data_IF_801777546389
#
_entry.id   IF_801777546389
#
_cell.length_a   1.000
_cell.length_b   1.000
_cell.length_c   1.000
_cell.angle_alpha   90.00
_cell.angle_beta   90.00
_cell.angle_gamma   90.00
#
_symmetry.space_group_name_H-M   'P 1'
#
loop_
_entity.id
_entity.type
_entity.pdbx_description
1 polymer ?
#
# COMPACT_ATOMS: atom_id res chain seq x y z
N UNK A 1 14.00 4.05 30.58
CA UNK A 1 12.77 4.83 29.83
C UNK A 1 13.16 4.85 27.99
N UNK A 2 12.17 4.95 27.62
CA UNK A 2 12.04 5.02 25.61
C UNK A 2 12.47 5.71 25.15
N UNK A 3 13.01 5.73 24.18
CA UNK A 3 13.34 6.85 22.84
C UNK A 3 12.16 7.66 23.04
N UNK A 4 11.41 7.57 22.86
CA UNK A 4 10.31 8.22 22.61
C UNK A 4 9.81 9.30 24.38
N UNK A 5 10.80 9.31 25.22
CA UNK A 5 10.79 10.56 26.71
C UNK A 5 11.53 11.68 26.02
N UNK A 6 12.53 11.46 24.96
CA UNK A 6 13.22 12.56 24.25
C UNK A 6 12.30 14.16 23.99
N UNK A 7 13.24 14.97 24.33
CA UNK A 7 11.92 16.20 24.04
C UNK A 7 12.74 17.47 22.49
N UNK A 8 12.20 17.92 21.99
CA UNK A 8 12.74 19.07 20.77
C UNK A 8 14.11 19.70 21.32
N UNK A 9 13.91 19.86 22.37
CA UNK A 9 15.09 20.63 22.95
C UNK A 9 16.42 19.84 23.05
N UNK A 10 16.04 18.80 23.53
CA UNK A 10 17.48 17.28 23.99
C UNK A 10 17.95 17.12 22.10
N UNK A 11 16.94 17.01 20.90
CA UNK A 11 17.37 16.85 19.74
C UNK A 11 18.40 18.41 19.43
N UNK A 12 17.86 19.72 19.43
CA UNK A 12 18.21 20.52 19.49
C UNK A 12 19.63 20.60 19.68
N UNK A 13 19.96 20.39 20.77
CA UNK A 13 21.13 20.05 21.87
C UNK A 13 22.34 19.21 21.18
N UNK A 14 21.81 18.32 20.63
CA UNK A 14 22.60 17.31 19.94
C UNK A 14 23.15 17.50 18.76
N UNK A 15 21.82 18.43 17.95
CA UNK A 15 22.43 19.02 16.74
C UNK A 15 23.39 20.19 16.68
N UNK A 16 23.39 20.92 17.92
CA UNK A 16 24.70 22.33 18.05
C UNK A 16 25.37 21.33 18.27
N UNK A 17 25.95 20.56 19.17
CA UNK A 17 27.25 19.70 19.40
C UNK A 17 27.54 19.30 18.17
N UNK A 18 26.74 18.24 17.65
CA UNK A 18 26.80 17.56 15.53
C UNK A 18 28.01 18.51 15.31
N UNK A 19 27.63 19.96 15.18
CA UNK A 19 27.81 21.29 14.36
C UNK A 19 29.07 21.72 15.30
N UNK A 20 29.24 22.07 16.32
CA UNK A 20 30.42 22.49 16.70
C UNK A 20 31.91 21.24 16.17
N UNK A 21 31.74 19.71 16.62
CA UNK A 21 32.37 18.70 16.59
C UNK A 21 32.64 18.48 15.02
N UNK A 22 31.58 18.68 14.37
CA UNK A 22 31.76 17.98 13.26
C UNK A 22 31.25 16.40 13.25
N UNK A 23 30.80 16.09 12.13
CA UNK A 23 30.59 14.88 11.79
C UNK A 23 31.35 13.82 12.37
N UNK A 24 32.83 13.74 11.88
CA UNK A 24 33.65 12.51 11.89
C UNK A 24 33.57 12.58 13.33
N UNK A 25 34.17 13.42 14.18
CA UNK A 25 34.73 13.54 15.54
C UNK A 25 33.36 13.22 16.26
N UNK A 26 32.05 13.42 16.04
CA UNK A 26 30.66 13.18 16.70
C UNK A 26 30.42 11.48 16.46
N UNK A 27 30.88 11.24 15.38
CA UNK A 27 30.25 10.11 15.26
C UNK A 27 31.70 9.06 15.99
N UNK A 28 32.32 9.19 15.70
CA UNK A 28 33.73 8.38 16.62
C UNK A 28 33.43 8.93 17.78
N UNK A 29 32.88 9.62 18.59
CA UNK A 29 32.91 10.02 19.90
C UNK A 29 31.80 9.16 20.48
N UNK A 30 30.82 9.05 20.15
CA UNK A 30 29.06 8.49 20.12
C UNK A 30 29.44 6.89 19.81
N UNK A 31 30.46 6.00 19.08
CA UNK A 31 30.52 5.60 18.68
C UNK A 31 29.47 4.62 17.21
N UNK A 32 29.18 5.85 16.85
CA UNK A 32 28.25 5.54 15.17
C UNK A 32 29.12 5.58 14.42
N UNK A 33 28.50 4.87 12.86
CA UNK A 33 28.82 4.79 11.78
C UNK A 33 28.35 5.65 10.92
N UNK A 34 28.51 6.18 9.60
CA UNK A 34 28.06 7.16 8.78
C UNK A 34 26.96 6.45 8.59
N UNK A 35 25.40 6.96 8.45
CA UNK A 35 24.20 6.95 8.29
C UNK A 35 23.95 6.77 6.71
N UNK A 36 24.06 5.63 6.16
CA UNK A 36 23.46 5.54 4.81
C UNK A 36 21.80 5.79 4.21
N UNK A 37 21.13 5.93 5.25
CA UNK A 37 19.71 5.34 5.27
C UNK A 37 18.88 6.77 5.56
N UNK A 38 18.99 6.70 6.57
CA UNK A 38 18.15 8.08 7.08
C UNK A 38 18.61 9.48 7.52
N UNK A 39 18.65 10.59 6.64
CA UNK A 39 19.33 11.85 7.59
C UNK A 39 18.43 13.04 8.17
N UNK A 40 18.13 13.05 9.13
CA UNK A 40 17.66 14.42 9.61
C UNK A 40 18.18 15.69 9.09
N UNK A 41 17.20 16.47 8.84
CA UNK A 41 17.06 17.81 7.86
C UNK A 41 17.09 19.02 8.92
N UNK A 42 18.28 19.98 8.94
CA UNK A 42 17.33 20.63 9.77
C UNK A 42 18.72 22.50 9.57
N UNK A 43 17.63 23.44 9.36
CA UNK A 43 18.69 24.66 8.62
C UNK A 43 19.11 24.33 7.54
N UNK A 44 18.81 23.60 6.04
CA UNK A 44 19.42 22.86 5.25
C UNK A 44 20.52 22.32 5.35
N UNK A 45 20.64 21.58 6.67
CA UNK A 45 22.00 20.60 6.81
C UNK A 45 21.81 19.19 7.38
N UNK A 46 22.00 18.71 7.05
CA UNK A 46 22.20 16.77 7.61
C UNK A 46 23.00 15.68 8.63
N UNK A 47 22.10 15.49 9.35
CA UNK A 47 22.71 14.43 10.32
C UNK A 47 22.18 13.10 10.61
N UNK A 48 22.95 12.52 10.94
CA UNK A 48 23.03 10.98 11.16
C UNK A 48 21.87 10.73 12.28
N UNK A 49 20.48 10.36 11.56
CA UNK A 49 19.38 10.66 11.92
C UNK A 49 19.45 9.56 13.44
N UNK A 50 20.09 8.12 13.78
CA UNK A 50 20.13 7.13 14.87
C UNK A 50 21.07 8.16 16.32
N UNK A 51 22.36 9.02 15.06
CA UNK A 51 23.15 9.05 16.37
C UNK A 51 22.73 10.53 17.12
N UNK A 52 22.00 11.33 16.42
CA UNK A 52 21.61 12.33 16.53
C UNK A 52 20.53 11.99 17.88
N UNK A 53 19.28 11.00 17.56
CA UNK A 53 18.26 10.51 18.38
C UNK A 53 19.10 9.94 19.97
N UNK A 54 19.79 8.94 19.70
CA UNK A 54 21.07 8.72 20.68
C UNK A 54 21.85 9.25 21.81
N UNK A 55 21.93 10.80 21.42
CA UNK A 55 22.90 11.62 22.13
C UNK A 55 21.71 12.36 22.23
N UNK A 56 20.22 13.30 21.76
CA UNK A 56 19.89 13.50 22.35
C UNK A 56 18.85 12.41 24.03
N UNK A 57 18.67 11.23 23.62
CA UNK A 57 18.73 10.41 24.45
C UNK A 57 19.55 10.82 25.65
N UNK A 58 20.70 10.56 25.52
CA UNK A 58 21.95 10.72 26.48
C UNK A 58 21.34 12.15 27.30
N UNK A 59 21.35 13.23 27.04
CA UNK A 59 21.39 14.62 27.15
C UNK A 59 20.09 14.38 28.70
N UNK A 60 18.77 13.67 28.07
CA UNK A 60 17.77 13.54 29.09
C UNK A 60 18.15 12.79 30.15
N UNK A 61 18.67 11.35 29.88
CA UNK A 61 18.75 10.50 30.51
C UNK A 61 19.71 9.94 31.42
N UNK A 62 21.05 10.96 31.02
CA UNK A 62 22.62 10.06 31.29
C UNK A 62 22.87 9.19 30.88
N UNK A 63 22.23 8.27 30.01
CA UNK A 63 22.77 6.51 29.65
C UNK A 63 22.48 6.93 27.77
N UNK A 64 23.42 6.17 27.51
CA UNK A 64 23.22 5.66 25.99
C UNK A 64 22.01 4.73 25.47
N UNK A 65 21.19 4.50 25.09
CA UNK A 65 20.35 3.67 24.29
C UNK A 65 21.00 2.45 24.29
N UNK A 66 20.22 1.13 25.12
CA UNK A 66 20.79 -0.17 25.19
C UNK A 66 20.16 -1.00 23.94
N UNK A 67 21.15 -1.54 23.10
CA UNK A 67 20.75 -1.89 21.92
C UNK A 67 19.29 -2.65 21.37
N UNK A 68 18.80 -2.73 23.02
CA UNK A 68 17.25 -3.56 22.52
C UNK A 68 15.67 -2.01 23.19
N UNK A 69 16.64 -1.26 23.49
CA UNK A 69 15.51 0.01 22.85
C UNK A 69 15.55 0.92 22.02
N UNK A 70 16.21 0.38 21.04
CA UNK A 70 15.96 0.74 19.58
C UNK A 70 15.04 -0.44 19.24
N UNK A 71 14.19 -0.92 19.92
CA UNK A 71 12.97 -1.65 19.35
C UNK A 71 12.34 -1.52 17.96
N UNK A 72 12.73 -1.69 16.94
CA UNK A 72 12.27 -1.77 15.33
C UNK A 72 13.78 -0.56 14.66
N UNK A 73 14.80 -0.60 15.51
CA UNK A 73 16.15 0.01 14.82
C UNK A 73 15.99 1.26 13.90
N UNK A 74 16.41 1.83 12.97
CA UNK A 74 16.28 3.39 12.61
C UNK A 74 14.91 3.57 11.89
N UNK A 75 13.92 3.12 12.03
CA UNK A 75 12.76 3.71 11.89
C UNK A 75 12.15 4.05 13.02
N UNK A 76 12.47 3.40 14.24
CA UNK A 76 12.16 3.90 15.19
C UNK A 76 12.43 5.24 15.70
N UNK A 77 13.80 5.87 15.48
CA UNK A 77 14.15 7.23 15.46
C UNK A 77 13.61 7.95 14.76
N UNK A 78 13.72 7.63 13.54
CA UNK A 78 12.78 8.77 12.72
C UNK A 78 11.58 8.71 13.12
N UNK A 79 10.95 7.90 14.12
CA UNK A 79 9.21 8.07 14.24
C UNK A 79 9.48 9.18 15.09
N UNK A 80 10.56 8.92 16.09
CA UNK A 80 10.31 9.98 17.35
C UNK A 80 10.60 11.06 16.76
N UNK A 81 11.42 11.45 16.09
CA UNK A 81 12.09 12.65 15.27
C UNK A 81 10.77 13.54 14.56
N UNK A 82 10.44 12.55 13.50
CA UNK A 82 8.99 13.42 13.28
C UNK A 82 8.43 13.59 13.99
N UNK A 83 7.62 12.85 14.80
CA UNK A 83 6.69 13.54 16.11
C UNK A 83 7.06 14.83 16.96
N UNK A 84 8.28 14.88 17.08
CA UNK A 84 9.07 16.12 17.39
C UNK A 84 9.21 16.91 16.56
N UNK A 85 8.98 17.37 15.34
CA UNK A 85 8.42 17.74 14.46
C UNK A 85 9.89 18.25 13.56
N UNK A 86 10.48 17.47 13.39
CA UNK A 86 11.90 17.39 12.62
C UNK A 86 11.59 16.40 11.10
N UNK A 87 12.66 17.12 10.22
CA UNK A 87 12.26 16.04 9.01
C UNK A 87 13.16 15.52 9.02
N UNK A 88 13.08 14.18 8.52
CA UNK A 88 13.65 13.11 8.40
C UNK A 88 13.60 12.68 6.92
N UNK A 89 14.75 12.31 6.09
CA UNK A 89 15.17 12.25 5.06
C UNK A 89 15.43 10.84 4.36
N UNK A 90 15.31 10.21 4.06
CA UNK A 90 16.18 8.68 3.15
C UNK A 90 16.53 9.25 2.30
N UNK A 91 18.06 8.51 1.92
CA UNK A 91 18.51 8.81 1.01
C UNK A 91 18.87 7.65 -0.06
N UNK A 92 17.93 6.53 0.16
CA UNK A 92 17.55 5.60 -0.62
C UNK A 92 15.88 5.76 -1.03
N UNK A 93 15.49 5.61 -2.06
CA UNK A 93 14.09 5.66 -2.54
C UNK A 93 13.78 4.16 -2.50
N UNK A 94 12.79 4.00 -1.70
CA UNK A 94 11.79 2.38 -1.68
C UNK A 94 11.73 2.12 -2.98
N UNK A 95 11.78 0.73 -2.76
CA UNK A 95 11.43 -0.29 -4.12
C UNK A 95 10.33 0.16 -5.21
N UNK A 96 10.44 0.07 -6.55
CA UNK A 96 8.73 0.05 -7.14
C UNK A 96 8.31 -0.79 -6.45
N UNK A 97 6.95 -0.23 -6.35
CA UNK A 97 5.92 -0.74 -6.02
C UNK A 97 4.75 -1.43 -7.16
N UNK A 98 3.75 -2.16 -6.91
CA UNK A 98 3.47 -2.88 -7.95
C UNK A 98 2.43 -2.04 -8.61
N UNK A 99 1.38 -1.08 -7.59
CA UNK A 99 0.66 0.43 -8.72
C UNK A 99 1.62 0.86 -9.52
N UNK A 100 2.80 1.44 -9.30
CA UNK A 100 3.59 2.56 -10.17
C UNK A 100 4.11 1.89 -11.03
N UNK A 101 4.33 0.22 -11.26
CA UNK A 101 4.53 -0.59 -12.44
C UNK A 101 3.53 -0.73 -13.54
N UNK A 102 2.16 -0.98 -12.38
CA UNK A 102 1.39 -0.18 -13.56
C UNK A 102 1.18 0.51 -14.42
N UNK A 103 1.12 1.79 -13.94
CA UNK A 103 0.86 2.68 -14.90
C UNK A 103 2.51 3.42 -15.40
N UNK A 104 3.70 2.79 -15.50
CA UNK A 104 4.51 2.84 -16.25
C UNK A 104 4.30 1.38 -17.11
N UNK A 105 3.67 0.78 -17.29
CA UNK A 105 3.41 -0.60 -17.96
C UNK A 105 2.35 0.11 -19.26
N UNK A 106 1.26 0.91 -18.27
CA UNK A 106 0.04 1.25 -19.15
C UNK A 106 0.72 2.45 -20.35
N UNK A 107 2.06 3.04 -19.68
CA UNK A 107 2.16 4.22 -20.36
C UNK A 107 2.72 3.78 -21.87
N UNK A 108 4.02 2.36 -21.44
CA UNK A 108 4.65 1.74 -22.45
C UNK A 108 3.86 1.05 -23.57
N UNK A 109 2.42 0.09 -22.87
CA UNK A 109 2.11 0.21 -23.68
C UNK A 109 1.18 0.55 -24.78
N UNK A 110 0.21 1.61 -24.05
CA UNK A 110 0.04 3.32 -24.96
C UNK A 110 0.88 3.49 -25.58
N UNK A 111 2.50 3.50 -25.78
CA UNK A 111 3.51 3.60 -26.60
C UNK A 111 3.76 2.90 -27.66
N UNK A 112 2.78 1.66 -27.97
CA UNK A 112 3.09 0.44 -28.88
C UNK A 112 4.37 -0.06 -28.44
N UNK A 113 4.34 -0.30 -27.14
CA UNK A 113 6.05 -1.03 -26.26
C UNK A 113 6.76 -0.60 -26.69
N UNK A 114 7.04 0.97 -27.16
CA UNK A 114 8.58 1.98 -27.51
C UNK A 114 8.80 2.29 -25.85
N UNK A 115 9.88 2.37 -25.15
CA UNK A 115 10.75 3.37 -24.11
C UNK A 115 10.54 4.64 -24.25
N UNK A 116 10.65 5.55 -22.95
CA UNK A 116 10.42 6.80 -22.88
C UNK A 116 11.57 7.50 -22.82
N UNK A 117 11.71 8.56 -23.33
CA UNK A 117 12.89 9.49 -22.78
C UNK A 117 12.67 10.10 -22.00
N UNK A 118 13.65 10.44 -20.78
CA UNK A 118 13.18 11.49 -19.49
C UNK A 118 12.93 12.75 -19.70
N UNK A 119 12.87 13.10 -20.98
CA UNK A 119 12.45 14.52 -21.62
C UNK A 119 11.24 14.50 -22.33
N UNK A 120 10.55 13.31 -22.68
CA UNK A 120 9.25 13.15 -22.96
C UNK A 120 8.00 13.59 -22.11
N UNK A 121 7.06 14.48 -22.55
CA UNK A 121 5.91 15.34 -21.76
C UNK A 121 5.51 13.83 -20.85
N UNK A 122 5.29 12.94 -21.77
CA UNK A 122 4.11 12.17 -20.96
C UNK A 122 5.04 11.45 -19.82
N UNK A 123 6.62 10.94 -19.28
CA UNK A 123 7.49 10.79 -18.35
C UNK A 123 7.36 11.71 -17.64
N UNK A 124 7.65 13.02 -18.01
CA UNK A 124 7.29 14.04 -16.98
C UNK A 124 6.00 14.25 -16.10
N UNK A 125 4.61 14.02 -16.81
CA UNK A 125 3.38 13.93 -16.83
C UNK A 125 3.44 12.42 -15.61
N UNK A 126 4.17 11.37 -15.48
CA UNK A 126 3.80 10.01 -14.97
C UNK A 126 5.09 10.21 -13.61
N UNK A 127 6.03 11.25 -13.49
CA UNK A 127 7.25 11.17 -12.61
C UNK A 127 6.02 12.25 -11.50
N UNK A 128 5.49 13.13 -11.85
CA UNK A 128 5.02 14.35 -11.19
C UNK A 128 3.54 13.40 -10.54
N UNK A 129 2.76 12.38 -11.40
CA UNK A 129 1.92 11.77 -10.57
C UNK A 129 2.52 10.56 -9.77
N UNK A 130 3.22 9.80 -10.30
CA UNK A 130 4.20 8.36 -9.10
C UNK A 130 4.67 9.81 -7.97
N UNK A 131 4.85 10.51 -8.05
CA UNK A 131 5.45 11.48 -7.02
C UNK A 131 4.33 12.27 -6.21
N UNK A 132 3.19 12.12 -6.32
CA UNK A 132 1.69 12.07 -5.64
C UNK A 132 1.13 11.10 -5.02
N UNK A 133 1.53 9.64 -5.33
CA UNK A 133 0.76 8.35 -4.82
C UNK A 133 1.09 8.26 -3.70
N UNK A 134 0.55 8.02 -2.54
CA UNK A 134 0.28 7.32 -1.46
C UNK A 134 0.96 6.07 -0.71
N UNK A 135 1.63 6.09 -1.51
CA UNK A 135 2.10 4.34 -1.60
C UNK A 135 3.58 4.29 -0.03
N UNK A 136 4.42 5.83 -0.40
CA UNK A 136 5.63 5.48 0.52
C UNK A 136 5.01 6.95 0.98
N UNK A 137 5.46 6.49 2.35
CA UNK A 137 5.82 8.03 3.27
C UNK A 137 6.46 8.54 2.90
N UNK A 138 6.54 10.66 3.13
CA UNK A 138 7.63 11.27 2.84
C UNK A 138 8.62 10.57 3.21
N UNK A 139 8.94 10.56 4.63
CA UNK A 139 10.18 10.72 5.25
C UNK A 139 10.84 9.12 4.51
N UNK A 140 10.17 8.23 4.07
CA UNK A 140 11.23 7.29 2.83
C UNK A 140 11.60 7.68 1.75
N UNK A 141 10.92 8.60 1.38
CA UNK A 141 11.46 9.09 -0.50
C UNK A 141 12.60 9.98 -0.58
N UNK A 142 13.59 9.64 -1.17
CA UNK A 142 14.60 10.12 -1.25
C UNK A 142 14.89 11.19 -2.17
N UNK A 143 15.90 12.27 -2.34
CA UNK A 143 15.87 12.82 -3.32
C UNK A 143 15.22 12.76 -4.91
N UNK A 144 15.89 11.48 -5.15
CA UNK A 144 15.37 11.17 -6.56
C UNK A 144 14.58 10.12 -7.19
N UNK A 145 13.45 10.34 -6.31
CA UNK A 145 11.97 9.75 -5.72
C UNK A 145 11.38 9.61 -7.17
N UNK A 146 11.41 8.78 -7.44
CA UNK A 146 10.56 8.74 -8.71
C UNK A 146 10.47 9.86 -9.92
N UNK A 147 11.90 10.48 -9.93
CA UNK A 147 12.14 11.54 -10.71
C UNK A 147 12.41 10.96 -12.53
N UNK A 148 11.99 11.76 -13.39
CA UNK A 148 11.74 11.47 -14.64
C UNK A 148 12.71 10.60 -15.00
N UNK A 149 13.97 10.43 -14.63
CA UNK A 149 15.62 10.31 -15.11
C UNK A 149 14.59 8.16 -14.78
N UNK A 150 14.15 8.25 -13.31
CA UNK A 150 13.77 7.14 -12.84
C UNK A 150 12.74 6.00 -13.71
N UNK A 151 11.65 7.10 -13.82
CA UNK A 151 11.01 6.75 -14.66
C UNK A 151 10.75 6.11 -16.25
N UNK A 152 11.52 6.84 -16.88
CA UNK A 152 12.43 6.43 -18.41
C UNK A 152 12.99 5.31 -18.22
N UNK A 153 13.92 5.12 -17.12
CA UNK A 153 14.66 3.81 -16.84
C UNK A 153 13.81 3.02 -16.97
N UNK A 154 12.16 3.12 -15.96
CA UNK A 154 11.48 2.02 -16.03
C UNK A 154 10.84 1.52 -17.55
N UNK A 155 10.38 2.76 -18.01
CA UNK A 155 9.71 2.46 -19.69
C UNK A 155 10.40 1.32 -20.35
N UNK A 156 11.99 1.97 -20.36
CA UNK A 156 13.22 1.22 -21.27
C UNK A 156 12.80 -0.61 -20.01
N UNK A 157 13.39 -0.23 -18.71
CA UNK A 157 13.49 -2.14 -18.58
C UNK A 157 12.13 -2.66 -18.90
N UNK A 158 10.79 -1.84 -18.68
CA UNK A 158 9.42 -2.95 -19.34
C UNK A 158 9.25 -3.08 -21.03
N UNK A 159 9.76 -1.95 -22.03
CA UNK A 159 9.96 -2.42 -22.69
C UNK A 159 10.81 -3.03 -23.76
N UNK A 160 11.76 -3.47 -22.73
CA UNK A 160 12.98 -4.52 -23.43
C UNK A 160 13.04 -5.77 -23.12
N UNK A 161 12.00 -5.98 -22.24
CA UNK A 161 11.22 -7.57 -22.12
C UNK A 161 9.83 -7.90 -22.43
N UNK A 162 9.88 -6.78 -23.20
CA UNK A 162 8.28 -7.31 -24.17
C UNK A 162 8.83 -8.42 -25.06
N UNK A 163 8.10 -9.43 -25.68
CA UNK A 163 8.09 -10.33 -26.44
C UNK A 163 8.27 -9.85 -27.78
N UNK A 164 7.81 -9.01 -28.21
CA UNK A 164 7.85 -8.27 -29.80
C UNK A 164 9.26 -7.58 -29.39
N UNK A 165 10.16 -7.22 -28.64
CA UNK A 165 11.49 -6.47 -28.45
C UNK A 165 12.73 -7.58 -29.09
N UNK A 166 13.39 -6.91 -30.47
CA UNK A 166 14.37 -8.16 -31.20
C UNK A 166 15.87 -7.43 -30.48
N UNK A 167 15.95 -6.85 -29.44
CA UNK A 167 17.21 -6.01 -28.93
C UNK A 167 17.64 -6.75 -27.85
N UNK A 168 18.57 -6.00 -27.44
CA UNK A 168 19.09 -6.78 -26.33
C UNK A 168 18.39 -6.44 -25.03
N UNK A 169 17.97 -7.28 -23.80
CA UNK A 169 17.09 -6.41 -22.97
C UNK A 169 17.93 -6.19 -21.56
N UNK A 170 17.21 -5.27 -21.13
CA UNK A 170 17.90 -4.28 -20.02
C UNK A 170 18.12 -5.20 -18.69
N UNK A 171 18.57 -4.87 -17.66
CA UNK A 171 18.69 -5.96 -15.80
C UNK A 171 16.99 -5.38 -15.29
N UNK A 172 16.37 -5.42 -15.85
CA UNK A 172 15.24 -5.45 -15.81
C UNK A 172 14.95 -6.10 -13.88
N UNK A 173 13.98 -5.54 -13.35
CA UNK A 173 13.35 -6.24 -11.94
C UNK A 173 12.84 -7.67 -12.08
N UNK A 174 12.53 -8.19 -10.71
CA UNK A 174 11.45 -10.01 -11.40
C UNK A 174 10.03 -8.84 -10.97
N UNK A 175 9.63 -7.54 -10.38
CA UNK A 175 8.10 -7.25 -10.37
C UNK A 175 8.09 -6.22 -11.86
N UNK A 176 8.92 -6.34 -12.29
CA UNK A 176 8.66 -5.14 -13.56
C UNK A 176 8.06 -6.26 -14.59
N UNK A 177 8.97 -7.84 -14.57
CA UNK A 177 8.41 -8.65 -15.47
C UNK A 177 7.09 -9.27 -14.88
N UNK A 178 6.95 -9.37 -13.64
CA UNK A 178 5.64 -9.52 -13.59
C UNK A 178 4.00 -8.67 -13.95
N UNK A 179 4.61 -7.84 -13.72
CA UNK A 179 3.70 -6.58 -14.09
C UNK A 179 3.58 -6.30 -15.76
N UNK A 180 4.63 -6.54 -16.56
CA UNK A 180 4.57 -7.00 -18.00
C UNK A 180 3.74 -7.77 -18.03
N UNK A 181 3.90 -9.69 -17.71
CA UNK A 181 3.18 -10.50 -17.78
C UNK A 181 1.72 -10.26 -17.45
N UNK A 182 1.46 -9.36 -16.70
CA UNK A 182 -0.23 -9.26 -16.29
C UNK A 182 -0.67 -8.94 -17.57
N UNK A 183 0.12 -7.67 -17.83
CA UNK A 183 -0.61 -6.88 -19.10
C UNK A 183 -0.67 -7.30 -20.42
N UNK A 184 0.35 -8.26 -20.48
CA UNK A 184 0.50 -9.44 -21.65
C UNK A 184 -0.72 -10.06 -21.85
N UNK A 185 -0.99 -10.97 -20.46
CA UNK A 185 -2.32 -12.06 -20.08
C UNK A 185 -3.64 -11.31 -20.30
N UNK A 186 -3.54 -9.96 -19.52
CA UNK A 186 -4.85 -9.33 -19.31
C UNK A 186 -4.83 -7.68 -19.80
N UNK A 187 -4.88 -7.76 -20.99
CA UNK A 187 -4.30 -6.23 -21.64
C UNK A 187 -5.65 -4.77 -20.86
N UNK A 188 -6.93 -5.27 -20.47
CA UNK A 188 -7.96 -4.51 -20.70
C UNK A 188 -7.95 -4.74 -19.83
N UNK A 189 -7.69 -5.47 -18.49
CA UNK A 189 -7.91 -5.26 -16.92
C UNK A 189 -7.04 -4.86 -16.18
N UNK A 190 -5.83 -4.30 -17.26
CA UNK A 190 -4.73 -3.65 -16.50
C UNK A 190 -4.91 -2.72 -17.01
N UNK A 191 -4.65 -2.36 -17.97
CA UNK A 191 -5.63 -0.82 -18.84
C UNK A 191 -6.44 0.02 -17.61
N UNK A 192 -7.29 -0.61 -17.30
CA UNK A 192 -8.39 -0.25 -16.64
C UNK A 192 -8.01 -0.21 -15.10
N UNK A 193 -6.98 -1.07 -14.51
CA UNK A 193 -6.50 -0.79 -13.55
C UNK A 193 -5.23 0.72 -12.93
N UNK A 194 -4.74 0.73 -14.40
CA UNK A 194 -4.15 2.30 -14.03
C UNK A 194 -4.84 3.24 -14.33
N UNK A 195 -5.86 3.03 -15.36
CA UNK A 195 -7.28 4.47 -15.25
C UNK A 195 -7.49 4.89 -14.00
N UNK A 196 -7.98 3.87 -13.18
CA UNK A 196 -8.90 3.69 -11.82
C UNK A 196 -7.41 4.36 -10.50
N UNK A 197 -6.24 3.73 -11.19
CA UNK A 197 -5.28 4.51 -9.81
C UNK A 197 -5.10 6.43 -10.76
N UNK A 198 -4.88 6.24 -11.64
CA UNK A 198 -5.28 7.85 -11.97
C UNK A 198 -5.87 8.48 -11.68
N UNK A 199 -7.34 8.28 -12.26
CA UNK A 199 -8.61 8.78 -11.87
C UNK A 199 -8.34 8.77 -9.80
N UNK A 200 -8.11 7.94 -8.92
CA UNK A 200 -8.00 8.21 -7.89
C UNK A 200 -7.69 9.30 -7.35
N UNK A 201 -6.12 9.64 -7.63
CA UNK A 201 -4.96 10.68 -7.27
C UNK A 201 -5.87 12.03 -7.55
N UNK A 202 -6.26 12.16 -8.55
CA UNK A 202 -6.78 12.97 -9.47
C UNK A 202 -8.24 13.59 -8.50
N UNK A 203 -9.03 12.66 -8.02
CA UNK A 203 -9.82 12.97 -7.53
C UNK A 203 -9.94 13.30 -6.05
N UNK A 204 -8.80 13.29 -5.69
CA UNK A 204 -8.31 12.98 -4.39
C UNK A 204 -8.54 11.54 -3.67
N UNK A 205 -9.29 11.01 -3.66
CA UNK A 205 -10.12 9.92 -3.47
C UNK A 205 -9.22 8.71 -2.63
N UNK A 206 -8.40 8.32 -3.00
CA UNK A 206 -6.87 7.53 -2.99
C UNK A 206 -5.86 8.31 -1.66
N UNK A 207 -5.78 9.62 -1.24
CA UNK A 207 -4.80 10.45 -0.80
C UNK A 207 -5.77 10.48 0.48
N UNK A 208 -7.29 10.18 0.43
CA UNK A 208 -7.82 10.37 1.69
C UNK A 208 -7.65 8.62 2.53
N UNK A 209 -6.84 7.73 1.70
CA UNK A 209 -6.93 6.45 1.96
C UNK A 209 -5.67 5.80 2.62
N UNK A 210 -4.92 6.60 2.55
CA UNK A 210 -3.19 6.94 2.44
C UNK A 210 -3.03 6.35 4.18
N UNK A 211 -3.91 6.36 5.19
CA UNK A 211 -3.83 6.93 6.45
C UNK A 211 -4.89 5.67 7.20
N UNK A 212 -5.60 4.94 6.57
CA UNK A 212 -6.02 3.60 7.28
C UNK A 212 -4.81 2.34 7.58
N UNK A 213 -4.81 2.13 9.16
CA UNK A 213 -3.93 1.06 9.28
C UNK A 213 -4.21 -0.13 8.83
N UNK A 214 -2.88 -0.68 8.12
CA UNK A 214 -2.80 -2.07 7.78
C UNK A 214 -3.91 -2.99 7.89
N UNK A 215 -5.05 -3.47 7.30
CA UNK A 215 -5.52 -4.21 8.38
C UNK A 215 -4.52 -5.90 8.11
N UNK A 216 -4.40 -6.35 9.20
CA UNK A 216 -2.97 -7.13 8.79
C UNK A 216 -3.51 -8.27 8.36
N UNK A 217 -2.70 -8.42 7.13
CA UNK A 217 -2.24 -10.23 7.16
C UNK A 217 -1.28 -9.91 6.06
N UNK A 218 -0.02 -10.31 6.31
CA UNK A 218 1.20 -10.28 5.60
C UNK A 218 1.01 -11.26 4.03
N UNK A 219 0.25 -12.01 4.01
CA UNK A 219 -0.12 -12.88 3.70
C UNK A 219 -0.72 -12.38 2.32
N UNK A 220 -1.96 -11.54 2.18
CA UNK A 220 -2.78 -11.54 0.41
C UNK A 220 -1.42 -10.40 -0.52
N UNK A 221 -1.41 -11.18 -1.18
CA UNK A 221 -1.12 -11.07 -2.53
C UNK A 221 -1.64 -10.92 -3.47
N UNK A 222 -2.54 -9.46 -3.46
CA UNK A 222 -3.47 -9.32 -4.85
C UNK A 222 -2.23 -8.58 -6.01
N UNK A 223 -2.62 -9.43 -6.83
CA UNK A 223 -2.09 -8.92 -8.32
C UNK A 223 -2.83 -7.60 -8.86
N UNK A 224 -3.83 -6.97 -7.90
CA UNK A 224 -4.27 -5.98 -7.33
C UNK A 224 -3.65 -4.84 -6.50
N UNK A 225 -2.82 -3.81 -6.81
CA UNK A 225 -1.73 -3.36 -6.08
C UNK A 225 -2.69 -2.55 -4.62
N UNK A 226 -1.84 -2.28 -3.85
CA UNK A 226 -2.17 -1.97 -2.82
C UNK A 226 -2.95 -0.75 -2.19
N UNK A 227 -3.39 0.15 -3.50
CA UNK A 227 -4.20 1.32 -3.01
C UNK A 227 -5.67 0.80 -3.66
N UNK A 228 -5.18 -0.24 -4.87
CA UNK A 228 -7.06 -0.22 -5.33
C UNK A 228 -7.35 -1.32 -3.93
N UNK A 229 -6.70 -2.06 -3.22
CA UNK A 229 -6.70 -2.97 -2.34
C UNK A 229 -7.48 -2.39 -1.23
N UNK A 230 -6.76 -0.91 -0.61
CA UNK A 230 -7.22 -0.56 0.18
C UNK A 230 -8.57 0.59 -0.02
N UNK A 231 -8.80 1.16 -1.10
CA UNK A 231 -10.01 1.43 -1.37
C UNK A 231 -11.33 0.63 -1.21
N UNK A 232 -11.06 -0.76 -2.05
CA UNK A 232 -12.15 -1.53 -1.67
C UNK A 232 -12.29 -2.01 -0.46
N UNK A 233 -11.52 -1.91 0.60
CA UNK A 233 -11.62 -2.56 1.93
C UNK A 233 -12.59 -1.33 2.53
N UNK A 234 -12.16 0.16 2.31
CA UNK A 234 -12.94 1.57 2.88
C UNK A 234 -14.13 1.55 2.50
N UNK A 235 -14.49 1.43 1.06
CA UNK A 235 -16.11 1.26 0.50
C UNK A 235 -16.47 0.02 1.12
N UNK A 236 -16.04 -1.01 1.41
CA UNK A 236 -16.60 -2.42 2.47
C UNK A 236 -17.12 -1.85 3.54
N UNK A 237 -16.49 -1.00 4.30
CA UNK A 237 -16.44 -0.17 5.41
C UNK A 237 -17.39 0.56 5.59
N UNK A 238 -17.80 1.30 4.65
CA UNK A 238 -18.79 2.34 4.77
C UNK A 238 -20.12 2.12 4.99
N UNK A 239 -20.55 2.61 6.47
CA UNK A 239 -21.80 2.54 7.35
C UNK A 239 -22.76 2.98 6.66
N UNK A 240 -22.89 3.64 5.72
CA UNK A 240 -23.69 4.01 5.22
C UNK A 240 -24.73 3.26 4.36
N UNK A 241 -23.60 2.71 3.21
CA UNK A 241 -24.14 1.85 2.11
C UNK A 241 -24.23 0.48 2.78
N UNK A 242 -23.41 -0.21 3.60
CA UNK A 242 -23.69 -1.09 4.46
C UNK A 242 -25.11 -1.48 5.04
N UNK A 243 -25.55 -0.32 5.58
CA UNK A 243 -26.92 -0.19 6.70
C UNK A 243 -27.67 -0.12 5.15
N UNK A 244 -27.79 0.84 4.10
CA UNK A 244 -29.09 0.90 2.98
C UNK A 244 -28.77 -0.80 2.61
N UNK A 245 -28.02 -1.40 2.52
CA UNK A 245 -28.00 -2.50 1.62
C UNK A 245 -28.27 -3.78 2.57
N UNK A 246 -28.24 -3.53 3.84
CA UNK A 246 -29.46 -4.23 4.95
C UNK A 246 -30.38 -4.13 4.87
N UNK A 247 -31.06 -2.74 4.76
CA UNK A 247 -32.04 -2.28 4.90
C UNK A 247 -32.98 -2.92 3.30
N UNK A 248 -32.25 -2.82 2.49
CA UNK A 248 -32.51 -3.74 1.03
C UNK A 248 -33.21 -4.88 1.25
N UNK A 249 -31.81 -6.01 1.79
CA UNK A 249 -32.22 -7.02 1.86
C UNK A 249 -33.20 -7.77 2.66
N UNK A 250 -33.20 -6.80 3.65
CA UNK A 250 -34.65 -7.45 4.42
C UNK A 250 -36.07 -7.04 4.12
N UNK A 251 -35.86 -5.99 3.15
CA UNK A 251 -37.34 -5.56 2.19
C UNK A 251 -37.55 -6.87 1.12
N UNK A 252 -36.45 -6.99 0.73
CA UNK A 252 -36.47 -8.24 -0.57
C UNK A 252 -36.89 -9.48 -0.09
N UNK A 253 -36.09 -10.24 1.10
CA UNK A 253 -36.08 -11.36 1.30
C UNK A 253 -36.95 -11.58 2.75
N UNK A 254 -36.76 -10.55 3.25
CA UNK A 254 -37.65 -10.97 4.77
C UNK A 254 -36.64 -10.88 5.78
N UNK A 255 -35.35 -11.83 5.33
CA UNK A 255 -33.81 -12.30 6.44
C UNK A 255 -32.85 -11.76 5.56
N UNK A 256 -32.08 -11.94 7.00
CA UNK A 256 -30.13 -11.43 6.17
C UNK A 256 -29.45 -12.46 6.37
N UNK A 257 -29.29 -13.73 5.48
CA UNK A 257 -28.79 -14.62 4.66
C UNK A 257 -27.97 -14.04 4.19
N UNK A 258 -26.29 -14.89 4.29
CA UNK A 258 -25.16 -14.92 3.27
C UNK A 258 -25.58 -15.11 1.75
N UNK A 259 -25.63 -14.62 0.80
CA UNK A 259 -25.17 -14.72 -0.88
C UNK A 259 -24.82 -15.35 -1.37
N UNK A 260 -23.92 -16.49 -0.84
CA UNK A 260 -22.85 -17.06 -0.83
C UNK A 260 -23.29 -18.59 -0.43
N UNK A 261 -23.78 -19.00 0.94
CA UNK A 261 -23.67 -20.12 1.31
C UNK A 261 -25.29 -20.27 1.96
N UNK A 262 -25.98 -19.27 2.06
CA UNK A 262 -27.05 -19.02 2.89
C UNK A 262 -27.39 -18.80 4.15
N UNK A 263 -26.18 -18.79 4.89
CA UNK A 263 -25.68 -19.02 6.26
C UNK A 263 -26.52 -17.27 6.91
N UNK A 264 -27.10 -17.65 8.05
CA UNK A 264 -28.33 -16.50 8.57
C UNK A 264 -27.43 -16.33 9.89
N UNK A 265 -26.81 -15.26 10.53
CA UNK A 265 -26.04 -15.21 11.84
C UNK A 265 -27.25 -15.54 12.80
N UNK A 266 -28.57 -14.61 12.48
CA UNK A 266 -29.66 -14.51 13.81
C UNK A 266 -30.15 -16.02 14.26
N UNK A 267 -30.19 -16.63 13.15
CA UNK A 267 -30.90 -17.92 13.01
C UNK A 267 -30.26 -18.98 13.45
N UNK A 268 -28.78 -19.17 13.62
CA UNK A 268 -27.69 -19.68 13.95
C UNK A 268 -27.49 -19.69 15.55
N UNK A 269 -27.63 -17.87 15.77
CA UNK A 269 -26.97 -17.31 17.17
C UNK A 269 -27.49 -16.82 17.94
N UNK A 270 -29.34 -16.87 17.58
CA UNK A 270 -30.39 -16.11 18.53
C UNK A 270 -29.30 -14.15 17.85
N UNK A 271 -30.21 -14.04 19.56
CA UNK A 271 -29.91 -12.06 19.02
C UNK A 271 -28.54 -11.87 18.74
N UNK A 272 -27.86 -12.86 19.44
CA UNK A 272 -26.05 -12.50 19.75
C UNK A 272 -25.71 -12.05 17.79
N UNK A 273 -26.40 -13.03 17.23
CA UNK A 273 -26.23 -12.89 15.88
C UNK A 273 -27.25 -11.70 14.82
N UNK A 274 -28.33 -10.89 15.68
CA UNK A 274 -28.98 -9.76 14.95
C UNK A 274 -28.17 -8.46 14.33
N UNK A 275 -28.79 -8.58 12.46
CA UNK A 275 -28.19 -7.61 12.04
C UNK A 275 -26.46 -7.92 12.09
N UNK A 276 -26.07 -8.76 12.06
CA UNK A 276 -24.76 -9.11 11.87
C UNK A 276 -24.61 -9.93 10.22
N UNK A 277 -24.02 -9.04 9.45
CA UNK A 277 -23.06 -9.58 8.37
C UNK A 277 -22.42 -8.54 7.35
N UNK A 278 -21.67 -9.61 6.57
CA UNK A 278 -20.37 -8.58 6.27
C UNK A 278 -20.99 -8.07 4.70
N UNK A 279 -20.10 -6.55 4.47
CA UNK A 279 -20.94 -6.10 2.77
C UNK A 279 -19.72 -5.92 2.35
N UNK A 280 -19.67 -6.87 1.01
CA UNK A 280 -18.62 -6.74 -0.17
C UNK A 280 -18.92 -6.32 -1.05
N UNK A 281 -18.09 -5.98 -2.01
CA UNK A 281 -17.87 -5.33 -3.30
C UNK A 281 -18.17 -6.31 -4.30
N UNK A 282 -19.06 -6.84 -5.30
CA UNK A 282 -19.42 -7.77 -6.01
C UNK A 282 -17.74 -8.21 -7.27
N UNK A 283 -17.80 -6.35 -7.49
CA UNK A 283 -16.76 -5.83 -9.03
C UNK A 283 -15.66 -5.47 -8.17
N UNK A 284 -14.53 -5.39 -7.93
CA UNK A 284 -13.16 -5.10 -8.02
C UNK A 284 -13.11 -4.04 -9.03
N UNK A 285 -13.00 -2.73 -8.62
CA UNK A 285 -13.37 -1.70 -9.10
C UNK A 285 -12.18 -2.06 -10.17
N UNK A 286 -11.41 -1.83 -10.54
CA UNK A 286 -10.85 -2.04 -12.14
C UNK A 286 -12.00 -3.01 -13.51
N UNK A 287 -12.70 -3.46 -13.36
CA UNK A 287 -13.60 -3.48 -14.14
C UNK A 287 -14.74 -2.91 -13.93
N UNK A 288 -15.12 -1.90 -13.29
CA UNK A 288 -16.58 -0.87 -13.25
C UNK A 288 -16.05 0.60 -13.73
N UNK A 289 -14.84 1.03 -13.31
CA UNK A 289 -14.63 2.15 -13.61
C UNK A 289 -15.50 3.33 -11.69
N UNK A 290 -14.64 4.60 -12.15
CA UNK A 290 -15.48 5.51 -11.44
C UNK A 290 -17.08 5.34 -11.41
N UNK A 291 -17.92 4.74 -10.59
CA UNK A 291 -19.08 4.74 -10.60
C UNK A 291 -19.83 4.96 -9.77
N UNK A 292 -20.55 5.67 -9.00
CA UNK A 292 -21.07 5.64 -7.47
C UNK A 292 -21.60 4.53 -6.87
N UNK A 293 -20.80 3.93 -6.33
CA UNK A 293 -21.16 2.29 -5.35
C UNK A 293 -22.93 2.37 -5.69
N UNK A 294 -23.04 1.48 -6.64
CA UNK A 294 -24.98 1.11 -6.47
C UNK A 294 -25.23 0.09 -5.09
N UNK A 295 -25.78 0.37 -4.54
CA UNK A 295 -26.49 -1.34 -3.87
C UNK A 295 -26.41 -2.56 -4.50
N UNK A 296 -26.96 -2.37 -5.73
CA UNK A 296 -26.76 -3.97 -6.45
C UNK A 296 -25.22 -4.17 -6.92
N UNK A 297 -24.29 -3.38 -6.71
CA UNK A 297 -22.79 -3.31 -6.52
C UNK A 297 -22.20 -4.47 -5.73
N UNK A 298 -23.04 -4.54 -4.38
CA UNK A 298 -22.65 -5.14 -2.75
C UNK A 298 -23.43 -6.38 -2.85
N UNK A 299 -22.38 -7.61 -2.07
CA UNK A 299 -22.79 -8.64 -1.75
C UNK A 299 -23.29 -8.42 -0.27
N UNK A 300 -24.20 -9.45 0.08
CA UNK A 300 -24.09 -9.47 1.64
C UNK A 300 -23.17 -11.00 2.10
N UNK A 301 -22.45 -11.28 3.08
CA UNK A 301 -21.80 -12.37 3.14
C UNK A 301 -21.58 -12.40 4.47
N UNK A 302 -21.51 -14.18 4.63
CA UNK A 302 -21.28 -14.53 6.26
C UNK A 302 -19.85 -14.32 6.27
N UNK A 303 -18.87 -13.74 7.73
CA UNK A 303 -17.50 -14.20 8.06
C UNK A 303 -16.98 -15.07 7.21
N UNK A 304 -16.80 -16.34 7.14
CA UNK A 304 -16.31 -17.57 6.39
C UNK A 304 -16.43 -17.16 4.43
N UNK A 305 -17.29 -16.64 3.98
CA UNK A 305 -17.71 -16.67 2.97
C UNK A 305 -16.51 -14.88 2.39
N UNK A 306 -16.77 -14.30 3.09
CA UNK A 306 -16.18 -12.94 2.65
C UNK A 306 -14.47 -13.42 3.13
N UNK A 307 -13.78 -13.73 4.13
CA UNK A 307 -12.82 -14.79 3.73
C UNK A 307 -12.08 -15.20 3.08
N UNK A 308 -12.94 -16.55 2.39
CA UNK A 308 -13.00 -17.26 1.56
C UNK A 308 -12.62 -16.61 0.18
N UNK A 309 -13.03 -15.29 -0.33
CA UNK A 309 -13.04 -14.14 -1.62
C UNK A 309 -12.10 -13.76 -1.27
N UNK A 310 -11.06 -13.21 -0.20
CA UNK A 310 -10.07 -12.89 -0.50
C UNK A 310 -8.76 -13.81 0.04
N UNK A 311 -9.47 -14.88 0.17
CA UNK A 311 -8.11 -15.62 0.95
C UNK A 311 -6.76 -16.06 -0.25
N UNK A 312 -7.29 -16.12 -1.64
CA UNK A 312 -6.54 -16.07 -2.54
C UNK A 312 -6.59 -15.34 -4.12
N UNK A 313 -5.75 -14.86 -5.22
CA UNK A 313 -6.30 -13.94 -5.96
C UNK A 313 -5.78 -14.85 -7.05
N UNK A 314 -6.73 -14.58 -8.08
CA UNK A 314 -7.65 -13.78 -8.58
C UNK A 314 -9.18 -14.36 -7.37
N UNK A 315 -9.40 -13.39 -6.92
CA UNK A 315 -10.94 -12.96 -6.14
C UNK A 315 -12.08 -13.72 -7.10
N UNK A 316 -12.64 -14.85 -6.34
CA UNK A 316 -13.56 -15.42 -7.23
C UNK A 316 -14.74 -14.14 -6.65
N UNK A 317 -15.98 -13.75 -8.18
CA UNK A 317 -16.84 -13.39 -7.50
C UNK A 317 -18.15 -14.28 -6.55
N UNK A 318 -18.96 -13.47 -5.96
CA UNK A 318 -20.02 -14.32 -5.09
C UNK A 318 -20.45 -15.65 -5.73
N UNK A 319 -20.84 -14.86 -7.13
CA UNK A 319 -21.39 -15.46 -7.74
C UNK A 319 -20.70 -17.07 -8.09
N UNK A 320 -19.42 -16.67 -8.93
CA UNK A 320 -18.35 -17.90 -8.93
C UNK A 320 -18.41 -18.97 -7.19
N UNK A 321 -17.79 -17.73 -6.60
CA UNK A 321 -17.72 -18.40 -4.95
C UNK A 321 -19.10 -19.51 -4.29
N UNK A 322 -19.90 -19.40 -4.94
CA UNK A 322 -21.79 -19.56 -4.91
C UNK A 322 -21.39 -21.32 -5.70
N UNK A 323 -21.27 -21.01 -6.65
CA UNK A 323 -20.99 -22.25 -7.86
C UNK A 323 -19.87 -23.34 -7.12
N UNK A 324 -18.94 -23.20 -6.77
CA UNK A 324 -17.75 -23.82 -5.78
C UNK A 324 -18.21 -24.46 -4.49
N UNK A 325 -19.28 -23.63 -3.79
CA UNK A 325 -19.65 -24.16 -2.41
C UNK A 325 -20.58 -24.80 -2.49
N UNK A 326 -21.61 -25.12 -3.75
CA UNK A 326 -23.06 -25.65 -4.35
C UNK A 326 -22.13 -26.85 -4.78
N UNK A 327 -21.61 -27.07 -5.59
CA UNK A 327 -20.57 -28.11 -6.32
C UNK A 327 -19.73 -29.17 -5.11
N UNK A 328 -19.83 -28.59 -4.01
CA UNK A 328 -19.09 -29.34 -3.12
C UNK A 328 -20.27 -29.72 -2.18
N UNK A 329 -21.10 -29.39 -2.25
CA UNK A 329 -22.20 -29.40 -0.77
C UNK A 329 -23.09 -30.63 -1.60
N UNK A 330 -23.35 -30.45 -3.67
CA UNK A 330 -24.02 -31.79 -3.94
C UNK A 330 -23.48 -33.27 -4.21
N UNK A 331 -21.78 -32.89 -3.85
CA UNK A 331 -20.73 -33.98 -4.15
C UNK A 331 -20.95 -34.73 -2.46
N UNK A 332 -21.01 -34.34 -1.24
CA UNK A 332 -20.72 -35.08 -0.30
C UNK A 332 -22.35 -35.99 -0.05
N UNK A 333 -21.62 -37.26 0.13
CA UNK A 333 -22.51 -38.18 0.31
C UNK A 333 -23.30 -37.79 1.82
N UNK A 334 -24.34 -37.77 2.33
CA UNK A 334 -25.14 -37.39 3.39
C UNK A 334 -24.25 -38.25 4.87
N UNK A 335 -23.46 -37.72 5.24
CA UNK A 335 -23.08 -38.32 6.39
C UNK A 335 -24.18 -38.44 7.95
N UNK A 336 -24.71 -39.73 7.53
CA UNK A 336 -25.83 -39.72 8.73
C UNK A 336 -24.92 -39.74 10.16
N UNK A 337 -26.01 -39.15 11.15
CA UNK A 337 -25.70 -38.10 12.69
C UNK A 337 -24.52 -39.24 12.93
#
# INVERSE_FOLDING_TARGET
MALADISRDDVLKAIAEYRELGREQFLARYGFKEARTYLLVHDDAFYDSKAIADVAHRYRTGTALAAGEFSGGEKHAVRVLNQLGFEVRSTRNPPWAWDELVLACDLVASNGWRWLSSTDKRVLELSDLLQRLPIHPLAERGAKFRNPNGVARKTADLATHHPGYNGKSTKGGALDLKVLQAFLDEPTRMKASAALIRAGIDSGALLDLAWVEDPGDEDVSAPEGRLLLRNHFVRERDRNLRKKRIDQARKEHGELACEVCGFNFERTYGPRGADYIECHHVVPLHVSGETKTRLKDLALLCANCHRMIHRASPWPTPGQLRALVVKQRSGRPAEAP
#
